data_IF_119708061936
#
_entry.id   IF_119708061936
#
_cell.length_a   1.000
_cell.length_b   1.000
_cell.length_c   1.000
_cell.angle_alpha   90.00
_cell.angle_beta   90.00
_cell.angle_gamma   90.00
#
_symmetry.space_group_name_H-M   'P 1'
#
loop_
_entity.id
_entity.type
_entity.pdbx_description
1 polymer ?
#
# COMPACT_ATOMS: atom_id res chain seq x y z
N UNK A 1 1.53 21.27 -47.71
CA UNK A 1 1.17 20.09 -46.92
C UNK A 1 2.74 20.17 -46.08
N UNK A 2 2.31 20.30 -44.74
CA UNK A 2 3.18 20.47 -43.69
C UNK A 2 2.98 19.13 -42.93
N UNK A 3 4.15 18.41 -42.79
CA UNK A 3 4.23 16.96 -41.70
C UNK A 3 4.14 17.48 -40.57
N UNK A 4 2.58 17.17 -40.11
CA UNK A 4 2.98 16.97 -38.46
C UNK A 4 4.44 16.61 -37.79
N UNK A 5 4.95 16.74 -37.16
CA UNK A 5 6.06 16.74 -35.95
C UNK A 5 5.01 16.13 -34.93
N UNK A 6 5.51 14.38 -34.81
CA UNK A 6 4.72 13.49 -33.58
C UNK A 6 5.75 13.55 -33.18
N UNK A 7 6.46 13.98 -31.95
CA UNK A 7 7.10 14.16 -31.19
C UNK A 7 7.34 14.98 -29.60
N UNK A 8 5.67 14.24 -28.86
CA UNK A 8 5.77 15.18 -27.48
C UNK A 8 6.96 13.93 -26.53
N UNK A 9 7.70 14.42 -25.73
CA UNK A 9 8.58 13.57 -25.23
C UNK A 9 7.70 13.21 -23.34
N UNK A 10 6.22 13.64 -23.24
CA UNK A 10 5.77 12.99 -22.32
C UNK A 10 5.08 12.09 -21.61
N UNK A 11 4.85 10.38 -23.13
CA UNK A 11 4.31 9.58 -23.05
C UNK A 11 5.50 8.25 -23.72
N UNK A 12 6.59 8.26 -22.64
CA UNK A 12 6.98 7.02 -23.43
C UNK A 12 6.02 5.65 -22.82
N UNK A 13 5.71 5.09 -23.95
CA UNK A 13 5.57 3.90 -23.68
C UNK A 13 6.13 2.74 -23.49
N UNK A 14 5.96 2.11 -22.26
CA UNK A 14 7.22 0.78 -21.83
C UNK A 14 7.32 0.24 -23.28
N UNK A 15 8.60 0.00 -23.73
CA UNK A 15 9.09 -0.98 -25.09
C UNK A 15 8.74 -2.26 -24.15
N UNK A 16 8.58 -3.48 -24.50
CA UNK A 16 8.95 -4.99 -23.83
C UNK A 16 10.58 -4.75 -24.97
N UNK A 17 11.47 -5.02 -23.93
CA UNK A 17 12.91 -4.50 -24.46
C UNK A 17 13.55 -6.24 -24.47
N UNK A 18 13.24 -7.39 -24.16
CA UNK A 18 13.00 -9.02 -24.42
C UNK A 18 12.39 -9.60 -23.88
N UNK A 19 11.96 -10.88 -24.64
CA UNK A 19 11.48 -11.83 -24.13
C UNK A 19 12.41 -12.75 -22.83
N UNK A 20 11.61 -12.71 -21.97
CA UNK A 20 12.65 -13.84 -21.12
C UNK A 20 11.98 -15.24 -21.36
N UNK A 21 12.02 -16.25 -20.61
CA UNK A 21 11.67 -17.57 -20.91
C UNK A 21 10.26 -17.20 -20.16
N UNK A 22 8.67 -17.33 -20.63
CA UNK A 22 7.78 -17.30 -19.92
C UNK A 22 7.02 -16.36 -19.98
N UNK A 23 7.44 -15.07 -20.57
CA UNK A 23 7.03 -14.08 -19.93
C UNK A 23 7.97 -12.68 -20.99
N UNK A 24 7.32 -11.33 -20.70
CA UNK A 24 7.89 -10.39 -21.27
C UNK A 24 8.53 -9.30 -19.91
N UNK A 25 9.53 -8.42 -20.28
CA UNK A 25 10.24 -7.92 -19.73
C UNK A 25 10.62 -6.06 -20.28
N UNK A 26 9.91 -5.43 -19.62
CA UNK A 26 10.12 -4.28 -19.72
C UNK A 26 12.12 -3.57 -19.70
N UNK A 27 12.46 -2.89 -20.35
CA UNK A 27 13.68 -1.89 -20.15
C UNK A 27 13.67 -1.50 -18.58
N UNK A 28 14.59 -1.89 -18.06
CA UNK A 28 14.37 -1.19 -16.21
C UNK A 28 14.82 0.32 -16.87
N UNK A 29 15.49 1.50 -17.95
CA UNK A 29 15.14 2.34 -17.93
C UNK A 29 14.14 3.60 -17.84
N UNK A 30 12.89 2.25 -18.53
CA UNK A 30 11.37 2.91 -18.29
C UNK A 30 10.97 2.54 -17.20
N UNK A 31 11.22 2.00 -16.18
CA UNK A 31 10.91 2.08 -14.78
C UNK A 31 10.57 3.85 -14.13
N UNK A 32 8.83 3.83 -14.03
CA UNK A 32 8.61 5.36 -13.45
C UNK A 32 8.97 4.87 -12.23
N UNK A 33 9.54 6.54 -11.50
CA UNK A 33 9.60 6.50 -10.37
C UNK A 33 8.87 6.72 -9.25
N UNK A 34 7.95 6.73 -9.83
CA UNK A 34 6.41 6.89 -8.82
C UNK A 34 5.32 6.05 -9.15
N UNK A 35 4.51 5.51 -8.44
CA UNK A 35 3.60 4.66 -8.61
C UNK A 35 4.42 2.94 -9.40
N UNK A 36 3.13 2.26 -9.65
CA UNK A 36 3.74 0.82 -9.93
C UNK A 36 4.01 0.83 -11.36
N UNK A 37 4.92 -0.12 -11.74
CA UNK A 37 5.54 -0.61 -12.75
C UNK A 37 5.64 -1.92 -13.42
N UNK A 38 5.08 -2.76 -13.83
CA UNK A 38 5.18 -3.96 -14.21
C UNK A 38 6.72 -4.16 -15.27
N UNK A 39 7.59 -4.79 -14.38
CA UNK A 39 8.47 -4.91 -14.88
C UNK A 39 8.71 -6.61 -15.27
N UNK A 40 8.31 -7.15 -15.18
CA UNK A 40 7.97 -8.65 -15.78
C UNK A 40 6.22 -9.18 -15.92
N UNK A 41 6.18 -9.83 -17.23
CA UNK A 41 4.76 -10.51 -16.74
C UNK A 41 4.68 -11.82 -17.94
N UNK A 42 4.07 -12.76 -17.22
CA UNK A 42 3.80 -13.76 -17.26
C UNK A 42 2.57 -13.79 -18.44
N UNK A 43 1.87 -14.25 -19.80
CA UNK A 43 0.81 -13.99 -20.85
C UNK A 43 -0.32 -14.23 -19.89
N UNK A 44 -0.37 -15.67 -19.13
CA UNK A 44 -0.79 -16.01 -18.13
C UNK A 44 -0.69 -15.74 -16.36
N UNK A 45 -0.46 -14.52 -16.64
CA UNK A 45 0.29 -14.29 -14.78
C UNK A 45 -1.11 -14.79 -13.91
N UNK A 46 -1.07 -15.43 -12.55
CA UNK A 46 -1.97 -15.38 -11.84
C UNK A 46 -1.34 -15.28 -9.67
N UNK A 47 -0.13 -14.47 -10.35
CA UNK A 47 0.69 -13.80 -8.85
C UNK A 47 1.11 -12.84 -9.05
N UNK A 48 0.68 -11.85 -8.27
CA UNK A 48 1.61 -10.76 -8.38
C UNK A 48 2.94 -10.81 -7.24
N UNK A 49 3.91 -10.40 -7.78
CA UNK A 49 4.90 -10.04 -7.05
C UNK A 49 5.62 -8.82 -6.76
N UNK A 50 4.95 -7.89 -5.64
CA UNK A 50 5.22 -6.15 -5.76
C UNK A 50 6.90 -6.09 -4.87
N UNK A 51 7.38 -4.96 -4.95
CA UNK A 51 8.51 -4.61 -4.63
C UNK A 51 8.43 -3.40 -3.94
N UNK A 52 9.15 -3.28 -2.94
CA UNK A 52 8.63 -1.85 -2.33
C UNK A 52 10.06 -1.48 -1.65
N UNK A 53 10.54 -0.52 -1.88
CA UNK A 53 12.05 0.36 -1.88
C UNK A 53 11.86 1.12 -0.61
N UNK A 54 13.27 1.18 0.15
CA UNK A 54 13.41 1.97 1.49
C UNK A 54 13.18 3.18 1.77
N UNK A 55 13.82 3.93 2.23
CA UNK A 55 13.79 4.74 2.51
C UNK A 55 15.03 5.79 1.75
N UNK A 56 15.23 6.68 0.81
CA UNK A 56 16.30 7.38 0.03
C UNK A 56 16.21 6.35 -1.31
N UNK A 57 15.34 5.17 -1.37
CA UNK A 57 15.27 4.25 -2.59
C UNK A 57 15.03 4.55 -3.25
N UNK A 58 15.05 3.87 -4.65
CA UNK A 58 14.40 4.25 -6.04
C UNK A 58 13.79 2.44 -6.75
N UNK A 59 12.81 2.47 -7.74
CA UNK A 59 11.95 1.11 -7.82
C UNK A 59 12.80 0.28 -8.73
N UNK A 60 13.79 1.05 -9.45
CA UNK A 60 15.41 0.33 -9.79
C UNK A 60 16.39 -0.08 -8.88
N UNK A 61 16.95 1.03 -8.66
CA UNK A 61 18.30 1.42 -8.12
C UNK A 61 18.41 0.43 -7.01
N UNK A 62 17.23 -0.03 -5.98
CA UNK A 62 17.05 -0.55 -4.60
C UNK A 62 17.42 -2.10 -5.08
N UNK A 63 16.83 -2.30 -6.14
CA UNK A 63 16.96 -3.78 -6.54
C UNK A 63 17.97 -4.05 -7.85
N UNK A 64 19.03 -3.03 -7.90
CA UNK A 64 19.93 -3.06 -9.26
C UNK A 64 21.48 -3.35 -8.70
N UNK A 65 22.01 -4.72 -8.69
CA UNK A 65 23.33 -4.69 -8.21
C UNK A 65 24.12 -3.66 -8.35
N UNK A 66 25.36 -2.85 -7.92
CA UNK A 66 26.27 -1.72 -8.58
C UNK A 66 27.31 -2.45 -9.35
N UNK A 67 27.76 -3.84 -8.91
CA UNK A 67 28.66 -4.49 -9.65
C UNK A 67 28.48 -4.70 -10.71
N UNK A 68 27.78 -5.21 -11.62
CA UNK A 68 27.33 -6.30 -12.69
C UNK A 68 25.85 -4.97 -13.41
N UNK A 69 25.01 -4.44 -12.80
CA UNK A 69 24.36 -3.83 -13.52
C UNK A 69 22.78 -4.84 -13.57
N UNK A 70 23.08 -6.14 -12.81
CA UNK A 70 21.78 -6.68 -12.84
C UNK A 70 20.74 -6.17 -11.72
N UNK A 71 19.50 -6.07 -12.83
CA UNK A 71 18.35 -6.13 -12.31
C UNK A 71 17.77 -6.94 -11.54
N UNK A 72 17.97 -7.88 -10.49
CA UNK A 72 17.98 -9.20 -10.56
C UNK A 72 16.25 -9.48 -10.71
N UNK A 73 15.32 -8.77 -10.21
CA UNK A 73 13.91 -8.95 -11.13
C UNK A 73 13.55 -9.82 -12.06
N UNK A 74 13.99 -9.06 -13.08
CA UNK A 74 14.14 -9.13 -14.33
C UNK A 74 15.17 -10.16 -14.59
N UNK A 75 16.26 -10.04 -14.45
CA UNK A 75 17.43 -10.79 -14.81
C UNK A 75 17.94 -12.06 -14.16
N UNK A 76 17.50 -12.29 -12.60
CA UNK A 76 17.30 -13.59 -11.98
C UNK A 76 15.96 -14.12 -11.79
N UNK A 77 15.08 -13.43 -11.27
CA UNK A 77 14.17 -13.97 -10.75
C UNK A 77 12.79 -15.02 -11.28
N UNK A 78 12.84 -14.61 -12.82
CA UNK A 78 11.83 -15.44 -13.38
C UNK A 78 12.69 -16.30 -14.03
N UNK A 79 13.88 -16.87 -14.27
CA UNK A 79 14.87 -17.30 -14.72
C UNK A 79 14.60 -18.73 -13.46
N UNK A 80 14.72 -18.36 -12.23
CA UNK A 80 14.87 -19.04 -10.98
C UNK A 80 13.19 -19.81 -10.56
N UNK A 81 12.36 -18.81 -11.22
CA UNK A 81 10.71 -19.61 -10.85
C UNK A 81 10.33 -20.24 -11.94
N UNK A 82 11.20 -20.31 -12.76
CA UNK A 82 11.17 -21.59 -13.87
C UNK A 82 9.85 -21.39 -14.89
N UNK A 83 9.61 -20.29 -15.32
CA UNK A 83 8.46 -19.60 -16.33
C UNK A 83 7.19 -19.73 -15.29
N UNK A 84 7.39 -19.97 -13.98
CA UNK A 84 6.03 -19.63 -13.28
C UNK A 84 4.89 -18.41 -13.85
N UNK A 85 3.69 -18.43 -13.53
CA UNK A 85 2.77 -17.87 -14.12
C UNK A 85 2.73 -15.98 -13.17
N UNK A 86 3.64 -15.52 -13.13
CA UNK A 86 3.86 -14.48 -12.38
C UNK A 86 3.59 -12.85 -13.11
N UNK A 87 3.14 -11.67 -12.60
CA UNK A 87 3.83 -10.47 -12.61
C UNK A 87 4.67 -9.80 -11.97
N UNK A 88 5.80 -9.37 -12.23
CA UNK A 88 6.61 -9.15 -11.27
C UNK A 88 6.37 -7.50 -10.74
N UNK A 89 5.87 -5.97 -10.29
CA UNK A 89 5.58 -5.21 -10.01
C UNK A 89 6.65 -4.63 -8.97
N UNK A 90 7.57 -3.09 -9.58
CA UNK A 90 8.17 -2.47 -8.81
C UNK A 90 7.43 -1.32 -8.21
N UNK A 91 7.02 -0.91 -6.79
CA UNK A 91 6.60 0.23 -6.64
C UNK A 91 7.53 1.58 -6.61
N UNK A 92 7.59 2.43 -7.07
CA UNK A 92 7.86 4.10 -6.50
C UNK A 92 7.07 4.83 -5.71
N UNK A 93 7.87 5.57 -4.92
CA UNK A 93 6.91 6.71 -4.16
C UNK A 93 8.43 7.51 -3.72
N UNK A 94 7.58 8.72 -3.40
CA UNK A 94 8.51 9.89 -2.59
C UNK A 94 9.22 9.54 -1.39
N UNK A 95 10.52 9.37 -1.33
CA UNK A 95 11.17 9.06 0.04
C UNK A 95 10.98 9.96 1.05
N UNK A 96 9.94 10.89 1.26
CA UNK A 96 10.03 11.54 2.36
C UNK A 96 8.67 11.74 2.72
N UNK A 97 7.90 10.05 2.39
CA UNK A 97 6.99 9.54 3.54
C UNK A 97 6.96 9.61 4.61
N UNK A 98 8.49 9.54 5.22
CA UNK A 98 8.09 9.15 6.33
C UNK A 98 8.85 10.67 7.38
N UNK A 99 8.96 12.01 6.17
CA UNK A 99 8.42 13.09 6.72
C UNK A 99 10.09 13.52 7.31
N UNK A 100 11.32 12.24 6.98
CA UNK A 100 12.85 12.79 7.35
C UNK A 100 13.46 13.72 6.51
N UNK A 101 12.74 14.41 5.36
CA UNK A 101 12.84 15.85 4.77
C UNK A 101 12.87 16.95 5.21
N UNK A 102 12.25 18.27 4.41
CA UNK A 102 12.30 19.19 4.59
C UNK A 102 10.87 19.82 4.87
N UNK A 103 10.05 19.13 4.73
CA UNK A 103 8.69 19.22 4.93
C UNK A 103 7.73 18.96 6.69
N UNK A 104 8.79 18.47 7.48
CA UNK A 104 8.77 17.99 9.10
C UNK A 104 7.67 16.76 8.96
N UNK A 105 7.85 16.15 10.19
CA UNK A 105 6.96 15.21 10.61
C UNK A 105 5.49 15.51 10.65
N UNK A 106 5.05 14.31 9.62
CA UNK A 106 3.31 14.07 9.22
C UNK A 106 2.78 12.83 9.88
N UNK A 107 1.96 12.12 10.54
CA UNK A 107 1.29 10.78 10.98
C UNK A 107 0.41 10.49 9.98
N UNK A 108 0.22 11.69 9.01
CA UNK A 108 -0.46 11.95 7.96
C UNK A 108 0.13 11.38 6.78
N UNK A 109 1.37 11.50 7.03
CA UNK A 109 2.00 11.13 5.28
C UNK A 109 2.28 9.82 5.13
N UNK A 110 2.62 8.85 6.14
CA UNK A 110 3.08 7.60 5.78
C UNK A 110 1.60 6.61 5.82
N UNK A 111 0.04 7.45 6.54
CA UNK A 111 -0.73 7.00 6.28
C UNK A 111 -1.50 7.31 4.63
N UNK A 112 -1.05 8.65 4.52
CA UNK A 112 -1.89 8.72 2.84
C UNK A 112 -1.07 8.04 1.77
N UNK A 113 0.28 7.68 2.14
CA UNK A 113 1.19 6.94 1.08
C UNK A 113 0.20 5.21 1.19
N UNK A 114 0.39 4.70 2.21
CA UNK A 114 -0.34 3.95 2.34
C UNK A 114 -1.62 3.46 1.55
N UNK A 115 -2.25 4.09 1.88
CA UNK A 115 -3.47 4.73 1.43
C UNK A 115 -3.31 4.55 -0.56
N UNK A 116 -2.68 5.78 -0.85
CA UNK A 116 -2.32 5.55 -1.97
C UNK A 116 -1.36 4.68 -3.19
N UNK A 117 -0.95 4.05 -2.30
CA UNK A 117 -0.24 2.18 -2.45
C UNK A 117 -1.49 1.37 -2.68
N UNK A 118 -2.19 1.43 -1.52
CA UNK A 118 -3.54 0.39 -1.88
C UNK A 118 -4.53 0.89 -2.81
N UNK A 119 -4.58 1.78 -2.98
CA UNK A 119 -5.60 2.11 -3.95
C UNK A 119 -5.31 2.38 -5.55
N UNK A 120 -3.74 2.83 -5.89
CA UNK A 120 -3.24 2.43 -7.25
C UNK A 120 -3.17 1.23 -7.26
N UNK A 121 -2.70 0.36 -6.02
CA UNK A 121 -2.55 -1.30 -6.48
C UNK A 121 -3.90 -2.00 -7.19
N UNK A 122 -4.81 -1.49 -6.27
CA UNK A 122 -6.51 -2.19 -6.58
C UNK A 122 -6.79 -1.94 -8.02
N UNK A 123 -6.59 -0.38 -8.25
CA UNK A 123 -6.67 0.31 -9.58
C UNK A 123 -6.26 -0.70 -10.66
N UNK A 124 -4.82 -0.71 -10.57
CA UNK A 124 -4.29 -1.59 -11.69
C UNK A 124 -4.72 -3.23 -11.69
N UNK A 125 -4.62 -3.89 -10.57
CA UNK A 125 -4.90 -5.10 -10.38
C UNK A 125 -6.51 -5.18 -11.17
N UNK A 126 -7.38 -4.04 -10.77
CA UNK A 126 -8.90 -4.31 -11.74
C UNK A 126 -8.34 -4.30 -13.44
N UNK A 127 -8.41 -3.16 -13.57
CA UNK A 127 -7.84 -2.90 -15.02
C UNK A 127 -7.00 -4.19 -15.99
N UNK A 128 -6.36 -4.61 -15.14
CA UNK A 128 -5.83 -6.30 -15.45
C UNK A 128 -6.56 -7.38 -15.34
N UNK A 129 -7.50 -7.47 -14.42
CA UNK A 129 -8.53 -8.58 -14.29
C UNK A 129 -7.39 -9.55 -13.45
N UNK A 130 -6.33 -8.39 -12.62
CA UNK A 130 -5.69 -9.57 -11.63
C UNK A 130 -6.52 -8.79 -10.21
N UNK A 131 -8.09 -9.12 -9.88
CA UNK A 131 -8.46 -8.57 -8.53
C UNK A 131 -8.17 -10.18 -7.81
N UNK A 132 -8.14 -11.21 -8.40
CA UNK A 132 -7.92 -12.77 -7.67
C UNK A 132 -6.81 -13.22 -7.51
N UNK A 133 -5.25 -12.70 -8.10
CA UNK A 133 -4.14 -12.54 -7.87
C UNK A 133 -3.84 -12.67 -6.36
N UNK A 134 -2.84 -14.08 -5.73
CA UNK A 134 -2.04 -13.77 -4.90
C UNK A 134 -0.82 -12.90 -4.91
N UNK A 135 -0.57 -11.93 -3.69
CA UNK A 135 0.34 -11.12 -3.68
C UNK A 135 1.22 -11.07 -3.04
N UNK A 136 2.21 -11.29 -3.53
CA UNK A 136 3.77 -11.41 -2.67
C UNK A 136 4.41 -10.74 -2.65
N UNK A 137 4.61 -9.52 -1.19
CA UNK A 137 5.76 -8.31 -0.83
C UNK A 137 6.62 -8.92 -1.07
N UNK A 138 8.37 -8.11 -1.64
CA UNK A 138 9.53 -8.41 -1.01
C UNK A 138 9.83 -6.59 -0.79
N UNK A 139 9.94 -6.22 0.21
CA UNK A 139 9.70 -4.53 1.14
C UNK A 139 10.93 -4.84 1.87
N UNK A 140 12.29 -3.63 1.42
CA UNK A 140 13.54 -3.82 1.79
C UNK A 140 13.45 -2.30 2.91
N UNK A 141 13.89 -2.51 4.27
CA UNK A 141 13.87 -1.60 5.16
C UNK A 141 12.58 -0.67 5.81
N UNK A 142 12.48 0.50 5.64
CA UNK A 142 11.20 1.24 6.03
C UNK A 142 10.27 0.89 4.82
N UNK A 143 10.31 0.34 3.49
CA UNK A 143 9.16 0.00 2.63
C UNK A 143 8.32 -1.19 3.11
N UNK A 144 8.92 -1.94 3.99
CA UNK A 144 7.87 -2.77 4.86
C UNK A 144 7.60 -2.14 5.92
N UNK A 145 7.56 -0.87 6.41
CA UNK A 145 6.86 -0.20 7.77
C UNK A 145 5.49 0.50 6.77
N UNK A 146 5.85 0.55 5.36
CA UNK A 146 4.76 1.16 4.28
C UNK A 146 4.12 -0.17 4.01
N UNK A 147 4.15 -1.14 3.82
CA UNK A 147 3.67 -2.40 3.44
C UNK A 147 2.96 -2.82 4.51
N UNK A 148 3.21 -2.92 5.93
CA UNK A 148 2.59 -3.04 6.84
C UNK A 148 1.58 -1.93 7.17
N UNK A 149 1.87 -0.47 6.97
CA UNK A 149 0.69 0.24 7.12
C UNK A 149 -0.64 0.02 6.35
N UNK A 150 -0.02 -0.09 5.03
CA UNK A 150 -0.80 -0.74 3.54
C UNK A 150 -2.13 -1.86 4.15
N UNK A 151 -1.46 -2.63 4.83
CA UNK A 151 -1.98 -3.64 4.89
C UNK A 151 -2.90 -3.30 6.25
N UNK A 152 -2.31 -2.67 7.47
CA UNK A 152 -4.07 -2.54 8.49
C UNK A 152 -4.93 -1.32 7.90
N UNK A 153 -4.27 -0.81 7.08
CA UNK A 153 -5.11 0.24 6.16
C UNK A 153 -6.57 -0.52 5.28
N UNK A 154 -5.78 -1.44 4.24
CA UNK A 154 -7.03 -2.29 3.96
C UNK A 154 -7.70 -3.25 4.62
N UNK A 155 -6.93 -3.90 5.78
CA UNK A 155 -7.78 -4.61 6.82
C UNK A 155 -9.12 -3.57 7.32
N UNK A 156 -9.28 -2.93 7.58
CA UNK A 156 -9.79 -1.85 8.46
C UNK A 156 -10.91 -1.59 7.46
N UNK A 157 -10.97 -1.62 6.10
CA UNK A 157 -11.66 -1.44 5.31
C UNK A 157 -12.60 -2.68 5.24
N UNK A 158 -14.07 -2.36 6.02
CA UNK A 158 -15.25 -3.19 6.10
C UNK A 158 -16.53 -2.72 5.28
N UNK A 159 -16.53 -1.94 4.92
CA UNK A 159 -17.68 -1.63 3.68
C UNK A 159 -17.99 -1.69 2.66
N UNK A 160 -19.09 -1.54 1.84
CA UNK A 160 -19.13 -2.32 0.55
C UNK A 160 -18.55 -1.23 -0.43
N UNK A 161 -17.95 0.06 -0.41
CA UNK A 161 -17.99 0.60 -1.51
C UNK A 161 -15.98 0.66 -1.45
N UNK A 162 -15.17 -0.27 -0.54
CA UNK A 162 -14.11 -0.24 -0.94
C UNK A 162 -13.39 -1.71 -1.09
N UNK A 163 -14.08 -3.05 -1.66
CA UNK A 163 -14.07 -3.90 -1.95
C UNK A 163 -12.74 -3.82 -2.49
N UNK A 164 -12.50 -3.50 -3.46
CA UNK A 164 -10.77 -3.39 -4.14
C UNK A 164 -10.04 -3.35 -3.09
N UNK A 165 -9.34 -1.92 -2.75
CA UNK A 165 -8.87 -1.90 -1.60
C UNK A 165 -8.54 -2.88 -0.64
N UNK A 166 -9.85 -3.32 0.02
CA UNK A 166 -9.43 -4.53 0.82
C UNK A 166 -8.80 -5.45 0.34
N UNK A 167 -8.79 -6.07 -1.01
CA UNK A 167 -8.89 -6.76 -1.46
C UNK A 167 -7.28 -7.49 -1.10
N UNK A 168 -6.64 -6.39 -1.06
CA UNK A 168 -5.39 -6.23 -1.17
C UNK A 168 -4.76 -6.56 0.02
N UNK A 169 -5.26 -6.49 1.41
CA UNK A 169 -4.89 -7.48 2.50
C UNK A 169 -5.19 -9.59 2.52
N UNK A 170 -7.06 -9.45 1.70
CA UNK A 170 -7.20 -10.62 1.89
C UNK A 170 -6.24 -11.48 0.57
N UNK A 171 -5.55 -10.92 -0.51
CA UNK A 171 -4.69 -11.44 -1.06
C UNK A 171 -3.32 -11.63 -0.84
N UNK A 172 -2.89 -11.08 -0.15
CA UNK A 172 -1.63 -10.75 0.63
C UNK A 172 -0.94 -12.28 1.25
N UNK A 173 -0.46 -13.28 0.19
CA UNK A 173 -0.12 -14.68 1.21
C UNK A 173 1.61 -14.44 1.73
N UNK A 174 2.45 -13.76 0.89
CA UNK A 174 3.39 -14.07 1.38
C UNK A 174 4.07 -12.63 1.52
N UNK A 175 4.86 -12.51 2.97
CA UNK A 175 5.82 -10.85 3.04
C UNK A 175 7.36 -11.15 3.01
N UNK A 176 8.25 -11.20 2.43
CA UNK A 176 9.85 -10.63 2.52
C UNK A 176 10.12 -9.56 3.24
N UNK A 177 10.43 -9.38 4.12
CA UNK A 177 11.44 -8.40 5.12
C UNK A 177 12.82 -8.32 4.58
N UNK A 178 13.00 -7.36 3.90
CA UNK A 178 14.66 -7.33 4.36
C UNK A 178 15.13 -6.11 4.84
N UNK A 179 16.29 -6.26 5.99
CA UNK A 179 16.55 -4.99 6.61
C UNK A 179 14.91 -4.27 7.35
N UNK A 180 13.69 -4.56 6.86
CA UNK A 180 13.28 -3.73 7.79
C UNK A 180 12.60 -4.17 9.07
N UNK A 181 12.78 -3.18 10.18
CA UNK A 181 12.50 -3.02 11.68
C UNK A 181 11.46 -3.64 12.06
N UNK A 182 11.41 -4.07 13.21
CA UNK A 182 10.46 -5.00 13.88
C UNK A 182 10.10 -4.57 15.15
N UNK A 183 11.08 -3.46 15.55
CA UNK A 183 10.61 -2.80 16.92
C UNK A 183 9.15 -2.57 17.68
N UNK A 184 9.19 -3.51 18.97
CA UNK A 184 7.83 -3.15 19.79
C UNK A 184 7.21 -2.51 20.11
N UNK A 185 7.67 -2.12 21.83
CA UNK A 185 7.27 -0.54 21.91
C UNK A 185 8.14 0.41 22.70
N UNK A 186 8.94 0.20 22.41
CA UNK A 186 10.35 0.83 22.73
C UNK A 186 11.09 1.72 21.63
N UNK A 187 10.00 3.29 22.01
CA UNK A 187 10.39 4.47 21.48
C UNK A 187 12.01 4.30 21.33
N UNK A 188 12.70 4.83 22.10
CA UNK A 188 14.15 5.28 22.53
C UNK A 188 14.88 4.32 20.93
N UNK A 189 14.41 2.62 21.10
CA UNK A 189 15.00 2.10 20.63
C UNK A 189 14.79 2.61 18.60
N UNK A 190 13.92 2.93 18.57
CA UNK A 190 13.04 3.50 16.86
C UNK A 190 13.98 5.16 16.93
N UNK A 191 13.97 5.99 17.86
CA UNK A 191 14.93 7.15 17.84
C UNK A 191 16.29 6.88 17.39
N UNK A 192 17.00 5.98 18.17
CA UNK A 192 18.25 5.80 17.76
C UNK A 192 18.21 4.57 16.46
N UNK A 193 17.47 4.22 15.86
CA UNK A 193 17.62 3.47 14.50
C UNK A 193 17.33 4.45 13.60
N UNK A 194 16.40 4.99 13.80
CA UNK A 194 16.26 6.12 12.53
C UNK A 194 17.10 7.24 12.26
N UNK A 195 17.54 7.48 13.43
CA UNK A 195 19.11 7.98 13.61
C UNK A 195 20.24 7.60 12.48
N UNK A 196 20.33 6.72 12.90
CA UNK A 196 20.95 5.27 11.92
C UNK A 196 21.18 5.46 10.63
N UNK A 197 19.90 5.58 10.04
CA UNK A 197 18.91 5.12 9.00
C UNK A 197 19.18 6.39 7.79
N UNK A 198 19.20 7.96 8.93
CA UNK A 198 19.13 9.25 8.44
C UNK A 198 20.66 9.21 8.30
N UNK A 199 21.82 8.91 9.43
CA UNK A 199 22.92 9.38 8.80
C UNK A 199 23.64 8.70 8.15
N UNK A 200 23.13 7.16 7.70
CA UNK A 200 23.28 6.64 6.42
C UNK A 200 22.93 6.12 5.21
N UNK A 201 21.98 7.32 4.73
CA UNK A 201 21.06 7.13 3.62
C UNK A 201 20.64 8.12 2.92
N UNK A 202 20.91 9.07 4.59
CA UNK A 202 20.17 10.87 4.26
C UNK A 202 21.58 11.69 3.74
N UNK A 203 21.93 12.56 2.79
CA UNK A 203 22.76 13.60 2.80
C UNK A 203 22.51 14.63 3.72
N UNK A 204 24.00 15.07 4.09
CA UNK A 204 23.71 15.96 5.35
C UNK A 204 22.57 17.32 5.34
N UNK A 205 23.08 17.60 4.28
CA UNK A 205 22.47 18.80 3.39
C UNK A 205 20.80 18.91 3.27
N UNK A 206 20.11 18.14 3.69
CA UNK A 206 18.63 17.50 3.64
C UNK A 206 18.13 18.09 5.06
N UNK A 207 19.09 18.64 5.83
CA UNK A 207 18.40 19.00 7.19
C UNK A 207 18.59 20.55 7.61
N UNK A 208 17.74 21.10 8.25
CA UNK A 208 18.12 22.30 8.36
C UNK A 208 18.54 22.79 10.30
N UNK A 209 17.93 21.93 11.25
CA UNK A 209 18.75 21.73 12.16
C UNK A 209 18.76 20.35 12.84
N UNK A 210 19.72 20.25 13.95
CA UNK A 210 19.77 19.46 14.91
C UNK A 210 18.31 19.49 15.66
N UNK A 211 17.76 20.14 16.22
CA UNK A 211 16.67 20.07 17.04
C UNK A 211 15.00 19.81 16.15
N UNK A 212 14.86 20.58 14.75
CA UNK A 212 14.45 19.94 14.07
C UNK A 212 14.36 18.36 13.70
N UNK A 213 15.53 17.74 12.80
CA UNK A 213 15.83 16.14 13.26
C UNK A 213 15.21 15.57 14.41
N UNK A 214 16.14 16.16 15.80
CA UNK A 214 14.97 15.20 17.03
C UNK A 214 14.04 15.13 17.20
N UNK A 215 12.66 16.20 16.82
CA UNK A 215 11.41 16.08 16.92
C UNK A 215 11.17 15.43 16.02
N UNK A 216 11.53 15.54 14.61
CA UNK A 216 10.98 14.82 13.58
C UNK A 216 10.96 12.87 13.98
N UNK A 217 12.25 12.57 14.53
CA UNK A 217 12.80 11.40 15.31
C UNK A 217 11.84 10.74 16.18
N UNK A 218 11.68 11.40 16.99
CA UNK A 218 10.64 11.55 18.39
C UNK A 218 9.35 11.10 17.55
N UNK A 219 8.40 11.86 17.19
CA UNK A 219 7.53 11.67 16.51
C UNK A 219 6.81 10.60 15.37
N UNK A 220 8.02 10.61 14.69
CA UNK A 220 8.22 9.26 13.65
C UNK A 220 7.75 7.77 14.67
N UNK A 221 9.41 8.07 15.45
CA UNK A 221 9.12 6.65 16.38
C UNK A 221 7.62 5.98 16.98
N UNK A 222 6.65 6.60 17.72
CA UNK A 222 5.82 6.71 17.58
C UNK A 222 4.53 6.23 16.98
N UNK A 223 4.82 6.68 15.59
CA UNK A 223 4.22 6.47 14.81
C UNK A 223 4.43 4.70 13.82
N UNK A 224 5.81 4.70 14.24
CA UNK A 224 6.09 3.45 13.92
C UNK A 224 5.83 1.95 14.41
N UNK A 225 5.68 2.67 15.79
CA UNK A 225 5.30 1.75 17.02
C UNK A 225 4.19 1.10 16.54
N UNK A 226 3.20 2.10 16.82
CA UNK A 226 1.76 2.05 16.29
C UNK A 226 1.18 1.00 15.09
N UNK A 227 2.08 1.44 14.39
CA UNK A 227 2.03 0.85 12.91
C UNK A 227 2.40 -1.06 13.11
N UNK A 228 3.62 -0.84 13.85
CA UNK A 228 3.94 -2.37 14.53
C UNK A 228 2.63 -3.42 15.18
N UNK A 229 2.56 -2.81 16.04
CA UNK A 229 1.31 -3.48 17.06
C UNK A 229 0.39 -3.71 16.52
N UNK A 230 -0.18 -3.21 15.80
CA UNK A 230 -1.51 -2.95 14.93
C UNK A 230 -1.28 -4.13 13.56
N UNK A 231 -0.11 -4.18 13.24
CA UNK A 231 0.50 -5.42 12.16
C UNK A 231 0.65 -6.91 12.87
N UNK A 232 0.96 -6.75 14.76
CA UNK A 232 0.90 -8.01 15.17
C UNK A 232 -0.45 -9.12 15.32
N UNK A 233 -1.53 -8.12 15.16
CA UNK A 233 -2.93 -8.89 15.07
C UNK A 233 -3.02 -9.44 13.73
N UNK A 234 -2.69 -8.86 12.68
CA UNK A 234 -2.65 -9.45 11.23
C UNK A 234 -1.70 -10.36 10.35
N UNK A 235 -0.36 -10.16 11.30
CA UNK A 235 0.79 -11.39 10.81
C UNK A 235 0.31 -12.42 10.85
N UNK A 236 -0.18 -13.11 11.90
CA UNK A 236 -0.57 -14.66 11.75
C UNK A 236 -0.94 -15.32 10.42
N UNK A 237 -1.58 -14.23 9.56
CA UNK A 237 -2.62 -14.48 8.24
C UNK A 237 -1.46 -15.25 7.29
N UNK A 238 -0.28 -14.59 6.88
CA UNK A 238 0.75 -14.21 6.29
C UNK A 238 1.95 -15.32 6.00
N UNK A 239 2.09 -15.95 5.02
CA UNK A 239 3.66 -16.33 5.12
C UNK A 239 5.05 -15.51 5.59
N UNK A 240 5.54 -15.06 6.39
CA UNK A 240 6.86 -14.21 6.46
C UNK A 240 7.89 -15.02 6.54
N UNK A 241 8.55 -14.09 5.96
CA UNK A 241 10.30 -14.50 5.85
C UNK A 241 10.87 -13.33 6.20
N UNK A 242 11.67 -12.86 7.83
CA UNK A 242 12.17 -11.46 7.97
C UNK A 242 14.05 -11.74 7.35
N UNK A 243 14.75 -11.21 6.72
CA UNK A 243 16.33 -11.05 6.91
C UNK A 243 16.81 -10.07 7.69
N UNK A 244 17.75 -9.97 8.37
CA UNK A 244 19.00 -9.33 8.62
C UNK A 244 19.87 -8.71 7.78
N UNK A 245 20.83 -8.05 7.75
CA UNK A 245 21.85 -7.72 7.59
C UNK A 245 23.50 -8.52 8.36
N UNK A 246 23.86 -8.81 7.14
CA UNK A 246 25.08 -9.36 8.13
C UNK A 246 26.69 -8.61 8.59
N UNK A 247 26.55 -7.53 7.76
CA UNK A 247 27.71 -6.62 7.45
C UNK A 247 27.04 -5.56 7.81
N UNK A 248 28.27 -4.54 8.75
CA UNK A 248 27.71 -3.38 9.25
C UNK A 248 28.27 -2.83 8.02
N UNK A 249 27.33 -1.26 8.05
CA UNK A 249 27.53 0.07 7.02
C UNK A 249 27.94 0.91 7.70
N UNK A 250 29.31 1.34 7.20
CA UNK A 250 30.29 2.68 7.50
C UNK A 250 29.68 3.91 7.62
N UNK A 251 29.20 4.48 8.60
CA UNK A 251 28.60 5.63 9.30
C UNK A 251 29.53 6.46 9.40
N UNK A 252 30.41 7.08 7.99
CA UNK A 252 31.13 8.20 8.30
C UNK A 252 32.48 7.92 9.29
N UNK A 253 33.15 7.23 9.03
CA UNK A 253 33.86 6.11 10.07
C UNK A 253 33.77 5.21 11.17
N UNK A 254 32.34 5.16 11.75
CA UNK A 254 32.40 4.20 12.75
C UNK A 254 31.22 3.49 11.61
N UNK A 255 31.55 2.07 11.86
CA UNK A 255 31.10 1.16 11.21
C UNK A 255 29.61 0.45 12.66
N UNK A 256 28.88 0.28 11.96
CA UNK A 256 27.54 -0.01 12.78
C UNK A 256 26.00 -0.90 11.93
N UNK A 257 25.54 -2.04 12.26
CA UNK A 257 24.33 -2.19 11.98
C UNK A 257 23.22 -1.23 11.61
N UNK A 258 22.57 -0.80 10.44
CA UNK A 258 21.31 -0.14 10.24
C UNK A 258 20.37 -0.88 11.18
N UNK A 259 19.81 -1.79 10.84
CA UNK A 259 19.05 -2.47 11.45
C UNK A 259 19.51 -3.96 12.13
N UNK A 260 19.55 -3.33 14.02
CA UNK A 260 20.18 -4.48 13.88
C UNK A 260 19.44 -6.09 14.23
N UNK A 261 19.81 -6.90 14.22
CA UNK A 261 19.34 -8.59 14.47
C UNK A 261 17.98 -8.77 14.98
N UNK A 262 18.02 -7.90 16.36
CA UNK A 262 17.02 -8.31 17.69
C UNK A 262 15.91 -7.45 16.56
N UNK A 263 16.44 -6.18 16.25
CA UNK A 263 14.84 -5.31 15.44
C UNK A 263 14.54 -5.82 14.24
N UNK A 264 15.11 -6.51 13.10
CA UNK A 264 14.72 -6.93 12.13
C UNK A 264 14.55 -8.16 11.85
N UNK A 265 14.67 -8.98 13.18
CA UNK A 265 14.41 -10.42 13.10
C UNK A 265 13.73 -10.63 14.65
N UNK A 266 12.45 -10.20 15.14
CA UNK A 266 12.18 -10.68 16.55
C UNK A 266 11.33 -11.79 16.08
N UNK A 267 11.54 -12.99 17.51
CA UNK A 267 11.24 -14.36 17.03
C UNK A 267 9.63 -14.54 17.52
N UNK A 268 8.95 -14.65 16.56
CA UNK A 268 7.55 -14.08 16.25
C UNK A 268 7.33 -15.40 15.60
N UNK A 269 6.12 -16.62 16.27
CA UNK A 269 5.94 -17.79 15.86
C UNK A 269 5.21 -17.90 14.52
N UNK A 270 5.73 -18.83 13.64
CA UNK A 270 5.48 -19.15 12.50
C UNK A 270 6.85 -18.06 11.39
N UNK A 271 7.03 -17.43 11.47
CA UNK A 271 8.06 -16.66 10.51
C UNK A 271 9.59 -17.05 10.37
N UNK A 272 10.04 -17.39 9.44
CA UNK A 272 10.92 -17.88 9.04
C UNK A 272 12.30 -16.81 8.90
N UNK A 273 13.41 -16.95 9.38
CA UNK A 273 14.62 -15.75 9.99
C UNK A 273 15.87 -16.40 8.76
N UNK A 274 16.31 -15.58 8.48
CA UNK A 274 17.77 -15.47 8.08
C UNK A 274 19.17 -14.29 7.68
N UNK A 275 19.89 -14.15 8.14
CA UNK A 275 21.39 -13.84 7.41
C UNK A 275 21.54 -13.69 6.16
N UNK A 276 21.69 -12.18 5.90
CA UNK A 276 22.33 -12.05 4.40
C UNK A 276 23.58 -11.12 4.88
N UNK A 277 24.76 -11.93 4.50
CA UNK A 277 26.07 -11.51 4.44
C UNK A 277 26.62 -10.08 3.60
N UNK A 278 25.73 -9.00 3.32
CA UNK A 278 26.00 -7.77 3.28
C UNK A 278 25.00 -6.83 4.15
N UNK A 279 25.64 -5.27 3.77
CA UNK A 279 24.96 -4.26 4.42
C UNK A 279 24.15 -3.97 4.41
N UNK A 280 23.19 -2.99 4.89
CA UNK A 280 21.83 -2.64 4.64
C UNK A 280 21.38 -2.44 3.26
N UNK A 281 22.37 -1.58 3.02
CA UNK A 281 21.74 -1.31 1.43
C UNK A 281 22.33 -2.26 0.30
N UNK A 282 23.32 -3.45 0.22
CA UNK A 282 23.35 -4.28 -0.09
C UNK A 282 22.84 -5.53 -0.20
N UNK A 283 22.07 -5.89 0.94
CA UNK A 283 21.17 -7.08 1.41
C UNK A 283 19.87 -7.32 0.22
N UNK A 284 19.51 -6.25 -0.85
CA UNK A 284 18.50 -6.49 -1.57
C UNK A 284 19.62 -6.38 -3.12
N UNK A 285 20.30 -6.21 -3.13
CA UNK A 285 21.37 -6.37 -4.76
C UNK A 285 21.56 -7.20 -4.86
N UNK A 286 21.77 -8.13 -5.39
CA UNK A 286 21.82 -9.82 -6.54
C UNK A 286 22.75 -9.60 -7.27
N UNK A 287 24.00 -9.73 -7.58
CA UNK A 287 24.13 -9.55 -8.79
C UNK A 287 24.49 -11.41 -9.76
N UNK A 288 24.04 -11.75 -9.02
CA UNK A 288 23.93 -13.73 -9.52
C UNK A 288 23.34 -14.50 -8.64
N UNK A 289 22.75 -15.53 -9.13
CA UNK A 289 22.30 -17.10 -8.50
C UNK A 289 22.55 -17.28 -6.90
N UNK A 290 24.41 -17.19 -7.41
CA UNK A 290 25.19 -17.30 -5.81
C UNK A 290 25.58 -16.23 -5.19
N UNK A 291 25.01 -15.07 -5.17
CA UNK A 291 24.77 -13.87 -4.19
C UNK A 291 24.02 -14.42 -3.17
N UNK A 292 25.03 -14.01 -1.70
CA UNK A 292 24.54 -14.46 -0.34
C UNK A 292 23.14 -13.65 0.00
N UNK A 293 22.35 -15.02 0.46
CA UNK A 293 20.77 -14.81 0.67
C UNK A 293 20.07 -14.88 -1.00
N UNK A 294 20.51 -14.66 -2.06
CA UNK A 294 19.61 -14.88 -3.03
C UNK A 294 18.47 -16.43 -3.45
N UNK A 295 19.16 -17.46 -2.83
CA UNK A 295 18.69 -18.48 -2.85
C UNK A 295 17.48 -18.77 -2.07
N UNK A 296 17.91 -18.05 -0.59
CA UNK A 296 16.55 -17.92 0.53
C UNK A 296 15.60 -17.08 -0.12
N UNK A 297 15.47 -16.37 -0.80
CA UNK A 297 14.80 -14.62 -1.02
C UNK A 297 14.09 -15.77 -1.97
N UNK A 298 14.79 -16.13 -3.23
CA UNK A 298 14.12 -16.51 -4.36
C UNK A 298 13.37 -18.03 -4.30
N UNK A 299 13.56 -18.90 -3.29
CA UNK A 299 13.56 -19.95 -3.04
C UNK A 299 12.27 -20.15 -2.22
N UNK A 300 11.72 -18.90 -1.22
CA UNK A 300 10.86 -18.67 -0.66
C UNK A 300 9.62 -17.85 -1.74
N UNK A 301 9.99 -17.22 -1.96
CA UNK A 301 9.28 -16.60 -2.92
C UNK A 301 8.56 -18.37 -4.19
N UNK A 302 9.13 -18.73 -4.73
CA UNK A 302 8.78 -19.77 -5.62
C UNK A 302 8.13 -20.63 -4.67
N UNK A 303 8.31 -21.18 -3.55
CA UNK A 303 7.22 -22.01 -2.45
C UNK A 303 6.34 -21.08 -2.59
N UNK A 304 5.92 -19.99 -2.34
CA UNK A 304 4.88 -19.11 -1.85
C UNK A 304 4.02 -18.99 -3.36
N UNK A 305 4.65 -18.43 -4.55
CA UNK A 305 4.28 -18.75 -5.71
C UNK A 305 3.32 -20.13 -6.14
N UNK A 306 3.87 -21.00 -5.76
CA UNK A 306 3.43 -22.47 -6.34
C UNK A 306 2.15 -23.07 -5.39
N UNK A 307 2.40 -22.29 -3.46
CA UNK A 307 1.38 -22.50 -2.94
C UNK A 307 0.48 -21.51 -2.65
N UNK A 308 0.30 -20.82 -3.08
CA UNK A 308 -0.60 -19.09 -2.79
C UNK A 308 -1.82 -19.24 -3.62
N UNK A 309 -2.54 -19.65 -4.71
CA UNK A 309 -3.25 -19.73 -5.56
C UNK A 309 -4.53 -20.27 -4.42
N UNK A 310 -4.90 -21.80 -4.20
CA UNK A 310 -5.73 -22.33 -3.17
C UNK A 310 -5.74 -21.89 -2.02
N UNK A 311 -5.04 -21.39 -1.46
CA UNK A 311 -5.35 -20.88 -0.17
C UNK A 311 -5.80 -19.17 -0.22
N UNK A 312 -5.28 -18.29 -1.68
CA UNK A 312 -5.99 -16.84 -1.63
C UNK A 312 -7.48 -16.88 -2.12
N UNK A 313 -7.91 -18.45 -2.89
CA UNK A 313 -9.19 -18.11 -3.21
C UNK A 313 -10.19 -19.02 -2.42
N UNK A 314 -9.61 -20.01 -1.03
CA UNK A 314 -10.08 -20.23 -0.05
C UNK A 314 -10.75 -19.11 0.81
N UNK A 315 -9.32 -18.20 1.08
CA UNK A 315 -9.51 -16.79 2.26
C UNK A 315 -10.85 -16.04 1.30
N UNK A 316 -10.81 -16.02 0.44
CA UNK A 316 -11.75 -14.89 -0.35
C UNK A 316 -12.94 -15.23 -0.33
N UNK A 317 -13.59 -16.76 -0.99
CA UNK A 317 -14.63 -17.72 -0.73
C UNK A 317 -14.95 -17.27 1.16
N UNK A 318 -14.23 -17.55 1.57
CA UNK A 318 -14.55 -17.08 2.98
C UNK A 318 -15.08 -15.75 3.79
N UNK A 319 -14.49 -14.88 2.96
CA UNK A 319 -14.37 -13.40 2.94
C UNK A 319 -16.06 -12.82 2.43
N UNK A 320 -16.50 -13.77 1.27
CA UNK A 320 -17.65 -13.53 0.64
C UNK A 320 -18.76 -13.39 1.56
N UNK A 321 -18.44 -15.02 2.07
CA UNK A 321 -19.48 -15.87 3.13
C UNK A 321 -19.58 -14.76 4.35
N UNK A 322 -18.46 -14.19 4.98
CA UNK A 322 -18.57 -13.30 5.94
C UNK A 322 -19.78 -12.57 5.98
N UNK A 323 -19.45 -11.99 4.69
CA UNK A 323 -20.24 -10.91 4.49
C UNK A 323 -21.61 -10.67 4.04
N UNK A 324 -21.96 -11.81 3.71
CA UNK A 324 -23.43 -11.73 3.44
C UNK A 324 -24.09 -12.34 4.63
N UNK A 325 -23.52 -13.01 5.51
CA UNK A 325 -23.75 -13.47 6.85
C UNK A 325 -23.94 -11.97 7.84
N UNK A 326 -23.36 -10.89 7.44
CA UNK A 326 -23.19 -9.79 8.02
C UNK A 326 -24.50 -9.14 7.82
N UNK A 327 -24.41 -8.91 6.30
CA UNK A 327 -25.79 -8.39 5.48
C UNK A 327 -27.03 -8.54 6.20
N UNK A 328 -26.86 -9.80 6.46
CA UNK A 328 -27.84 -10.80 6.65
C UNK A 328 -28.81 -10.45 7.73
N UNK A 329 -27.68 -10.65 8.74
CA UNK A 329 -27.77 -9.84 10.14
C UNK A 329 -28.41 -8.55 10.51
N UNK A 330 -27.51 -7.57 9.58
CA UNK A 330 -27.81 -5.95 9.95
C UNK A 330 -29.69 -6.26 9.12
N UNK A 331 -30.02 -6.65 7.95
CA UNK A 331 -31.38 -6.52 7.55
C UNK A 331 -32.32 -7.52 8.51
N UNK A 332 -31.78 -8.25 9.17
CA UNK A 332 -33.02 -8.98 9.99
C UNK A 332 -32.87 -8.26 11.35
N UNK A 333 -32.42 -6.98 11.93
CA UNK A 333 -31.92 -6.68 13.12
C UNK A 333 -33.01 -4.59 12.26
N UNK A 334 -32.81 -4.93 11.30
CA UNK A 334 -33.98 -3.47 10.76
C UNK A 334 -34.98 -4.02 10.33
N UNK A 335 -35.38 -5.34 10.46
CA UNK A 335 -37.05 -5.74 9.81
C UNK A 335 -37.87 -5.79 10.97
N UNK A 336 -37.30 -6.52 12.28
CA UNK A 336 -38.54 -6.34 13.55
C UNK A 336 -39.30 -5.01 14.17
N UNK A 337 -38.82 -4.04 13.52
CA UNK A 337 -39.74 -2.35 13.92
C UNK A 337 -41.04 -2.24 13.22
N UNK A 338 -41.56 -3.56 12.21
CA UNK A 338 -42.50 -3.35 11.02
C UNK A 338 -43.80 -4.34 11.56
N UNK A 339 -43.74 -5.33 11.91
CA UNK A 339 -44.13 -6.58 12.15
C UNK A 339 -45.24 -6.36 13.21
N UNK A 340 -45.20 -5.70 14.04
CA UNK A 340 -46.14 -6.38 15.65
C UNK A 340 -46.93 -4.77 16.11
N UNK A 341 -47.95 -4.35 14.79
CA UNK A 341 -48.90 -3.92 15.18
C UNK A 341 -50.20 -4.84 15.20
N UNK A 342 -50.64 -4.87 16.35
CA UNK A 342 -52.02 -5.80 16.22
C UNK A 342 -53.18 -5.09 15.86
N UNK A 343 -53.86 -5.99 14.82
CA UNK A 343 -54.94 -5.26 14.11
C UNK A 343 -55.99 -4.88 14.90
N UNK A 344 -56.50 -3.13 14.75
CA UNK A 344 -57.47 -2.73 15.29
C UNK A 344 -58.56 -3.50 15.10
N UNK A 345 -58.75 -3.67 16.24
CA UNK A 345 -60.39 -4.10 16.71
C UNK A 345 -61.27 -3.13 16.28
N UNK A 346 -62.14 -2.90 15.10
CA UNK A 346 -63.21 -2.13 14.89
C UNK A 346 -63.98 -2.46 15.77
N UNK A 347 -64.60 -1.80 16.82
CA UNK A 347 -65.76 -1.53 17.53
C UNK A 347 -67.09 -1.55 16.84
N UNK A 348 -67.70 -2.58 16.55
CA UNK A 348 -68.94 -2.29 15.44
C UNK A 348 -69.77 -1.49 16.73
N UNK A 349 -70.10 -0.71 16.58
CA UNK A 349 -71.28 0.15 17.07
C UNK A 349 -72.12 0.60 15.56
N UNK A 350 -73.18 0.20 15.58
CA UNK A 350 -74.67 -0.02 14.83
C UNK A 350 -75.11 1.32 14.56
N UNK A 351 -75.74 1.82 13.50
CA UNK A 351 -77.26 1.91 13.55
C UNK A 351 -77.05 2.51 11.86
N UNK A 352 -78.08 2.25 11.11
CA UNK A 352 -78.66 2.57 10.09
C UNK A 352 -79.87 3.27 9.58
N UNK A 353 -80.32 4.26 9.27
CA UNK A 353 -79.65 3.94 7.23
C UNK A 353 -80.20 5.46 6.58
N UNK A 354 -78.96 5.30 5.67
CA UNK A 354 -79.59 6.68 4.17
C UNK A 354 -79.02 6.31 3.19
N UNK A 355 -80.31 6.03 2.41
CA UNK A 355 -80.06 5.92 0.92
C UNK A 355 -79.45 7.39 0.18
N UNK A 356 -78.37 7.24 -0.74
CA UNK A 356 -78.60 7.81 -2.20
C UNK A 356 -77.31 7.68 -2.83
N UNK A 357 -77.91 7.00 -3.90
CA UNK A 357 -77.33 6.99 -4.62
C UNK A 357 -76.59 7.62 -5.85
N UNK A 358 -75.38 7.77 -6.18
CA UNK A 358 -74.58 8.51 -7.52
C UNK A 358 -73.73 7.57 -7.99
N UNK A 359 -73.94 7.01 -8.68
CA UNK A 359 -72.89 7.19 -10.43
C UNK A 359 -72.31 7.95 -11.12
N UNK A 360 -70.77 7.56 -10.67
CA UNK A 360 -70.30 8.04 -11.93
C UNK A 360 -69.09 6.83 -12.51
N UNK A 361 -68.96 6.90 -13.85
CA UNK A 361 -67.60 6.22 -14.55
C UNK A 361 -66.56 6.83 -14.63
N UNK A 362 -65.71 6.41 -15.65
CA UNK A 362 -64.12 7.01 -15.53
C UNK A 362 -63.97 7.43 -16.31
N UNK A 363 -62.87 8.29 -16.47
CA UNK A 363 -62.29 9.51 -17.19
C UNK A 363 -60.41 9.28 -16.77
N UNK A 364 -60.04 9.17 -17.70
CA UNK A 364 -58.23 9.67 -17.97
C UNK A 364 -57.20 9.84 -17.43
N UNK A 365 -56.33 9.61 -17.83
CA UNK A 365 -54.71 9.93 -17.67
C UNK A 365 -54.48 11.17 -17.40
N UNK A 366 -54.08 11.74 -16.81
CA UNK A 366 -52.72 13.06 -16.77
C UNK A 366 -51.42 12.53 -16.21
N UNK A 367 -50.16 12.03 -17.04
CA UNK A 367 -48.81 12.26 -16.16
C UNK A 367 -48.79 13.93 -15.43
N UNK A 368 -48.39 14.28 -14.28
CA UNK A 368 -47.47 15.68 -14.19
C UNK A 368 -45.96 14.83 -12.75
N UNK A 369 -45.09 15.13 -13.53
CA UNK A 369 -43.70 14.94 -12.90
C UNK A 369 -44.22 16.29 -11.56
N UNK A 370 -43.55 16.18 -10.72
CA UNK A 370 -43.74 16.77 -9.10
C UNK A 370 -42.24 16.82 -9.03
N UNK A 371 -41.50 18.11 -9.21
CA UNK A 371 -40.62 17.79 -8.23
C UNK A 371 -40.38 18.39 -6.72
N UNK A 372 -39.92 17.23 -5.78
CA UNK A 372 -39.69 17.87 -4.74
C UNK A 372 -38.84 18.38 -4.26
N UNK A 373 -38.89 19.88 -3.79
CA UNK A 373 -37.50 20.71 -3.44
C UNK A 373 -37.45 20.23 -1.76
N UNK A 374 -35.84 20.12 -1.72
CA UNK A 374 -35.52 19.79 -0.60
C UNK A 374 -34.61 20.63 0.11
N UNK A 375 -35.25 20.83 1.56
CA UNK A 375 -34.77 22.64 2.16
C UNK A 375 -33.42 22.11 2.02
N UNK A 376 -32.40 23.20 2.40
CA UNK A 376 -30.98 23.67 2.26
C UNK A 376 -30.76 23.45 4.46
N UNK A 377 -29.93 22.50 4.29
CA UNK A 377 -29.32 21.80 4.94
C UNK A 377 -27.70 23.18 5.56
N UNK A 378 -27.72 23.61 6.40
CA UNK A 378 -27.00 25.00 6.90
C UNK A 378 -25.13 24.11 7.24
N UNK A 379 -24.48 24.02 6.12
CA UNK A 379 -23.07 24.15 6.32
C UNK A 379 -22.54 25.41 7.16
N UNK A 380 -21.44 25.17 7.97
CA UNK A 380 -20.60 26.27 8.86
C UNK A 380 -19.44 26.64 7.55
N UNK A 381 -19.45 28.00 7.38
CA UNK A 381 -18.55 28.39 6.30
C UNK A 381 -17.34 28.70 7.43
N UNK A 382 -16.52 28.46 6.82
CA UNK A 382 -14.74 28.87 7.49
C UNK A 382 -14.35 29.72 6.02
N UNK A 383 -14.67 31.06 6.96
CA UNK A 383 -13.66 32.06 6.12
C UNK A 383 -12.00 31.91 6.19
N UNK A 384 -11.59 32.23 5.32
CA UNK A 384 -9.72 32.05 4.85
C UNK A 384 -9.70 33.50 5.23
N UNK A 385 -9.14 34.36 5.77
CA UNK A 385 -8.31 35.62 5.90
C UNK A 385 -6.97 35.36 4.90
N UNK A 386 -6.85 35.92 4.14
CA UNK A 386 -5.96 35.77 3.01
C UNK A 386 -5.15 36.65 3.81
N UNK A 387 -3.75 36.33 4.32
CA UNK A 387 -2.72 37.02 4.78
C UNK A 387 -1.76 37.75 3.90
N UNK A 388 -1.68 38.66 3.88
CA UNK A 388 -0.90 39.41 2.38
C UNK A 388 0.46 40.02 2.90
N UNK A 389 1.73 39.50 2.15
CA UNK A 389 3.13 39.13 2.19
C UNK A 389 3.20 40.15 1.51
N UNK A 390 3.83 41.38 2.57
CA UNK A 390 4.39 42.43 2.05
C UNK A 390 6.33 41.81 1.75
N UNK A 391 6.46 42.44 0.34
CA UNK A 391 7.95 42.07 -0.19
C UNK A 391 8.42 43.26 0.41
N UNK A 392 9.26 42.80 1.24
CA UNK A 392 10.79 43.36 1.82
C UNK A 392 12.04 43.02 1.28
N UNK A 393 12.21 44.05 0.00
CA UNK A 393 13.71 44.80 -0.56
C UNK A 393 14.48 44.65 0.65
N UNK A 394 15.61 43.99 0.30
CA UNK A 394 16.93 44.11 0.88
C UNK A 394 17.68 44.13 0.10
N UNK A 395 18.80 45.57 0.08
CA UNK A 395 19.47 45.99 -0.64
C UNK A 395 20.79 45.61 -0.16
N UNK A 396 21.94 45.28 -1.47
CA UNK A 396 22.91 45.01 -1.81
C UNK A 396 23.93 46.18 -0.80
N UNK A 397 24.72 46.30 0.07
CA UNK A 397 25.41 46.84 0.57
C UNK A 397 27.31 46.11 0.82
N UNK A 398 28.14 45.79 -0.50
CA UNK A 398 29.06 45.61 -0.71
C UNK A 398 30.05 46.76 0.50
N UNK A 399 31.21 45.95 0.97
CA UNK A 399 31.95 46.62 0.86
C UNK A 399 33.04 45.91 2.20
N UNK A 400 34.43 45.96 1.02
CA UNK A 400 35.82 45.27 2.05
C UNK A 400 36.13 43.54 2.06
#
# INVERSE_FOLDING_TARGET
MGAMNIGDPKFKVPRIAWTIPGGSAINPEDINRFEFTPVYEHPDAQVDIVLVHGLNGHPRDTWTSKKNKTFWPIDLLPVTLKGAKVRLLVYGYNVDVFGLGKSGPSSDKIYQHAQTLVTTLALHREMENANNHPIIWIAHSLGGILVKRALNYSQSLMHNNADDQRSIYISTYGIMFLGTPHLGSDAAKWGLLLQRMVKALIPKKAFHSENQMVKTLQTNSEILQEINLKFLEIYPKFQICMAHEGLETDLHGTKAFIVDQTSASPMLNGVAYFGIEATHSGMCKFDSKNSPGYANVAGSVKKWVEASPPVIEARRQKEIQDRIRIRQQEASELLPRFGNQPPRQSSTGGNTPGTSHVNFSPAENRQSSGFIEAAPSSRPRFEFEAAEYEDADVEMAGNR
#
